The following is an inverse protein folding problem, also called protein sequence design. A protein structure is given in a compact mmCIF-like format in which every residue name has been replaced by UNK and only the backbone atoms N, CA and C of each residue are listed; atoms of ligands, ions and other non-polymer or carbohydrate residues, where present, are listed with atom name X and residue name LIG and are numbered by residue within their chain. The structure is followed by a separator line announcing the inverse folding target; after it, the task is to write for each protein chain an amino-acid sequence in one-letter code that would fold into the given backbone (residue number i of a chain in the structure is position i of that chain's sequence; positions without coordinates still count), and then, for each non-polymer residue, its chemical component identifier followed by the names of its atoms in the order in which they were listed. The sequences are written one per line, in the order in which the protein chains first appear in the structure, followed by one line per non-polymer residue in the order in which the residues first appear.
data_IF_939456279290
#
_entry.id   IF_939456279290
#
_cell.length_a   1.000
_cell.length_b   1.000
_cell.length_c   1.000
_cell.angle_alpha   90.00
_cell.angle_beta   90.00
_cell.angle_gamma   90.00
#
_symmetry.space_group_name_H-M   'P 1'
#
loop_
_entity.id
_entity.type
_entity.pdbx_description
1 polymer ?
#
# COMPACT_ATOMS: atom_id res chain seq x y z
N UNK A 1 31.27 -51.58 55.35
CA UNK A 1 30.33 -51.32 54.79
C UNK A 1 29.29 -50.02 54.66
N UNK A 2 29.25 -48.92 54.24
CA UNK A 2 28.49 -48.08 53.95
C UNK A 2 28.37 -47.05 52.56
N UNK A 3 27.96 -47.14 52.00
CA UNK A 3 27.64 -46.35 50.87
C UNK A 3 27.11 -44.89 50.98
N UNK A 4 27.78 -44.36 49.40
CA UNK A 4 26.61 -42.78 49.85
C UNK A 4 27.51 -41.94 49.37
N UNK A 5 27.73 -41.93 48.09
CA UNK A 5 28.12 -40.28 46.99
C UNK A 5 27.86 -40.49 45.59
N UNK A 6 26.60 -39.19 45.83
CA UNK A 6 26.41 -38.62 44.06
C UNK A 6 25.63 -37.66 44.60
N UNK A 7 25.78 -36.14 44.91
CA UNK A 7 25.08 -35.18 44.61
C UNK A 7 25.11 -34.17 43.29
N UNK A 8 24.46 -34.33 42.51
CA UNK A 8 24.13 -34.16 41.19
C UNK A 8 23.90 -32.42 41.00
N UNK A 9 24.68 -31.74 40.31
CA UNK A 9 24.74 -30.52 39.99
C UNK A 9 23.85 -30.40 38.40
N UNK A 10 22.72 -29.71 38.91
CA UNK A 10 22.13 -29.27 37.14
C UNK A 10 22.54 -28.22 37.15
N UNK A 11 23.10 -28.33 35.94
CA UNK A 11 23.56 -26.57 35.26
C UNK A 11 22.50 -26.35 34.45
N UNK A 12 21.89 -25.33 34.94
CA UNK A 12 20.78 -24.61 34.23
C UNK A 12 21.79 -23.82 32.96
N UNK A 13 21.47 -24.54 31.56
CA UNK A 13 21.66 -23.46 30.37
C UNK A 13 21.16 -22.00 30.05
N UNK A 14 22.28 -21.23 29.95
CA UNK A 14 21.82 -19.76 29.72
C UNK A 14 20.75 -19.85 28.21
N UNK A 15 19.46 -19.09 28.68
CA UNK A 15 19.06 -19.09 27.18
C UNK A 15 19.23 -17.90 26.76
N UNK A 16 19.36 -17.53 25.67
CA UNK A 16 20.03 -16.32 24.85
C UNK A 16 18.97 -15.47 25.05
N UNK A 17 19.56 -14.34 25.15
CA UNK A 17 18.85 -12.60 24.85
C UNK A 17 18.44 -12.77 23.30
N UNK A 18 18.09 -13.53 22.36
CA UNK A 18 18.10 -13.55 21.14
C UNK A 18 16.43 -12.85 20.57
N UNK A 19 15.40 -12.31 21.88
CA UNK A 19 14.44 -12.25 21.36
C UNK A 19 14.20 -10.31 21.17
N UNK A 20 14.64 -9.85 21.04
CA UNK A 20 14.80 -8.28 20.78
C UNK A 20 15.62 -7.64 19.57
N UNK A 21 16.39 -8.81 18.74
CA UNK A 21 16.73 -8.09 17.40
C UNK A 21 16.16 -8.22 16.33
N UNK A 22 14.90 -9.33 16.11
CA UNK A 22 14.09 -9.58 15.29
C UNK A 22 12.72 -8.97 15.02
N UNK A 23 12.75 -7.70 15.97
CA UNK A 23 11.54 -6.67 16.03
C UNK A 23 11.78 -5.40 14.85
N UNK A 24 13.26 -5.41 14.24
CA UNK A 24 14.02 -3.81 13.40
C UNK A 24 14.16 -4.73 12.34
N UNK A 25 13.36 -5.96 11.94
CA UNK A 25 13.63 -6.64 10.44
C UNK A 25 12.21 -5.82 9.92
N UNK A 26 12.94 -4.42 9.48
CA UNK A 26 12.50 -3.96 7.85
C UNK A 26 10.80 -4.19 7.68
N UNK A 27 9.92 -3.06 8.47
CA UNK A 27 9.10 -2.73 7.55
C UNK A 27 9.76 -1.71 6.66
N UNK A 28 10.15 -1.93 5.65
CA UNK A 28 10.38 -1.73 4.35
C UNK A 28 9.00 -1.58 3.89
N UNK A 29 8.21 -0.08 4.36
CA UNK A 29 6.91 0.07 3.61
C UNK A 29 7.37 0.44 2.16
N UNK A 30 7.62 -0.08 1.14
CA UNK A 30 8.37 0.32 -0.27
C UNK A 30 7.67 1.18 -0.41
N UNK A 31 8.44 2.63 -1.20
CA UNK A 31 8.40 3.82 -1.33
C UNK A 31 8.52 3.11 -3.19
N UNK A 32 7.33 3.56 -3.99
CA UNK A 32 6.87 3.62 -5.10
C UNK A 32 7.21 4.60 -5.76
N UNK A 33 7.79 4.94 -6.48
CA UNK A 33 7.89 6.07 -7.62
C UNK A 33 6.91 5.34 -8.80
N UNK A 34 5.77 6.55 -9.41
CA UNK A 34 5.16 6.38 -10.61
C UNK A 34 5.56 7.19 -11.26
N UNK A 35 5.86 7.49 -12.20
CA UNK A 35 6.44 8.28 -13.22
C UNK A 35 5.02 9.09 -13.97
N UNK A 36 3.91 8.49 -14.01
CA UNK A 36 2.64 8.42 -15.10
C UNK A 36 2.29 9.56 -13.82
N UNK A 37 2.65 9.67 -12.58
CA UNK A 37 1.66 10.37 -11.38
C UNK A 37 3.01 12.29 -11.19
N UNK A 38 3.78 12.21 -11.50
CA UNK A 38 4.80 13.03 -11.90
C UNK A 38 4.01 13.91 -11.96
N UNK A 39 3.65 15.31 -11.14
CA UNK A 39 3.14 16.79 -10.93
C UNK A 39 1.70 17.08 -11.67
N UNK A 40 0.81 15.16 -11.67
CA UNK A 40 -0.52 15.17 -11.84
C UNK A 40 -0.89 15.98 -10.62
N UNK A 41 -2.29 17.11 -11.10
CA UNK A 41 -2.98 17.55 -10.62
C UNK A 41 -4.31 16.55 -10.42
N UNK A 42 -4.29 16.88 -8.71
CA UNK A 42 -5.19 16.22 -7.69
C UNK A 42 -5.62 17.25 -7.20
N UNK A 43 -7.02 17.14 -6.86
CA UNK A 43 -7.76 18.21 -5.70
C UNK A 43 -8.44 17.20 -4.44
N UNK A 44 -8.50 18.00 -3.41
CA UNK A 44 -9.29 17.58 -2.25
C UNK A 44 -10.38 17.18 -2.27
N UNK A 45 -11.22 15.71 -2.01
CA UNK A 45 -12.62 15.96 -1.97
C UNK A 45 -12.94 16.10 -0.75
N UNK A 46 -12.10 16.38 0.41
CA UNK A 46 -12.65 16.77 1.49
C UNK A 46 -11.56 17.00 2.77
N UNK A 47 -11.80 18.13 3.25
CA UNK A 47 -10.87 18.48 4.39
C UNK A 47 -9.96 17.17 4.83
N UNK A 48 -8.56 17.60 4.43
CA UNK A 48 -7.64 16.62 4.61
C UNK A 48 -6.44 17.19 5.90
N UNK A 49 -6.16 16.16 6.54
CA UNK A 49 -4.76 16.80 7.13
C UNK A 49 -3.47 16.08 6.22
N UNK A 50 -2.45 16.66 6.10
CA UNK A 50 -1.33 16.64 5.76
C UNK A 50 -0.19 16.17 6.93
N UNK A 51 0.60 15.53 6.26
CA UNK A 51 1.48 15.20 7.85
C UNK A 51 3.04 15.29 6.86
N UNK A 52 4.32 15.23 7.79
CA UNK A 52 5.65 15.18 7.36
C UNK A 52 6.30 13.93 6.89
N UNK A 53 5.65 13.00 7.08
CA UNK A 53 6.28 11.42 6.91
C UNK A 53 4.67 10.62 6.34
N UNK A 54 5.04 9.44 6.16
CA UNK A 54 4.21 8.68 5.10
C UNK A 54 3.45 7.95 6.50
N UNK A 55 3.40 8.57 8.27
CA UNK A 55 2.54 8.05 9.03
C UNK A 55 1.22 9.02 9.11
N UNK A 56 0.03 9.02 8.52
CA UNK A 56 -1.11 9.65 8.49
C UNK A 56 -1.49 9.96 9.77
N UNK A 57 -0.38 9.73 11.05
CA UNK A 57 -1.19 9.97 12.64
C UNK A 57 0.47 9.78 13.71
N UNK A 58 0.41 9.75 14.66
CA UNK A 58 -0.74 10.78 15.41
C UNK A 58 -0.46 12.19 14.69
N UNK A 59 -1.35 12.88 15.23
CA UNK A 59 -1.81 14.54 15.25
C UNK A 59 -0.20 15.57 15.27
N UNK A 60 0.61 14.63 15.94
CA UNK A 60 1.99 15.91 16.48
C UNK A 60 2.70 15.53 14.91
N UNK A 61 2.87 14.70 13.93
CA UNK A 61 2.92 14.37 12.66
C UNK A 61 2.28 15.58 11.82
N UNK A 62 1.22 15.88 12.14
CA UNK A 62 0.45 16.99 10.92
C UNK A 62 1.28 18.01 10.63
N UNK A 63 1.85 18.65 9.66
CA UNK A 63 2.11 19.86 9.64
C UNK A 63 0.94 20.77 8.90
N UNK A 64 0.25 20.25 8.56
CA UNK A 64 -1.64 21.12 8.52
C UNK A 64 -2.64 20.66 8.19
N UNK A 65 -3.35 21.41 7.49
CA UNK A 65 -4.66 20.71 6.59
C UNK A 65 -5.30 21.67 5.82
N UNK A 66 -5.36 20.65 4.89
CA UNK A 66 -5.92 21.47 3.60
C UNK A 66 -7.72 21.34 3.67
N UNK A 67 -8.52 22.60 2.87
CA UNK A 67 -9.94 22.39 2.67
C UNK A 67 -9.97 21.55 1.32
N UNK A 68 -11.19 20.92 1.10
CA UNK A 68 -11.84 20.49 0.15
C UNK A 68 -11.71 21.31 -1.00
N UNK A 69 -11.27 20.69 -2.51
CA UNK A 69 -11.20 21.35 -3.38
C UNK A 69 -9.85 22.51 -4.04
N UNK A 70 -9.15 21.80 -2.63
CA UNK A 70 -7.44 22.53 -2.99
C UNK A 70 -6.81 21.49 -3.81
N UNK A 71 -6.32 22.17 -4.81
CA UNK A 71 -5.26 21.57 -5.75
C UNK A 71 -3.79 21.17 -5.42
N UNK A 72 -3.40 20.32 -5.47
CA UNK A 72 -2.05 19.76 -5.45
C UNK A 72 -1.36 19.12 -6.43
N UNK A 73 -0.14 19.10 -6.75
CA UNK A 73 0.28 18.14 -7.81
C UNK A 73 0.93 17.13 -7.19
N UNK A 74 1.07 16.15 -7.46
CA UNK A 74 1.58 14.75 -6.65
C UNK A 74 3.49 14.83 -7.34
N UNK A 75 4.09 14.29 -6.47
CA UNK A 75 5.63 14.09 -6.68
C UNK A 75 5.88 12.87 -7.82
N UNK A 76 5.35 12.06 -7.57
CA UNK A 76 5.26 10.58 -7.93
C UNK A 76 5.70 9.62 -7.05
N UNK A 77 5.92 9.57 -5.62
CA UNK A 77 6.30 9.14 -5.01
C UNK A 77 4.79 8.51 -4.45
N UNK A 78 4.58 7.16 -4.09
CA UNK A 78 3.86 6.81 -3.36
C UNK A 78 4.18 5.49 -2.76
N UNK A 79 3.20 5.58 -1.18
CA UNK A 79 3.14 4.35 -0.74
C UNK A 79 1.64 3.70 0.18
N UNK A 80 1.42 2.61 -0.27
CA UNK A 80 0.20 1.92 0.35
C UNK A 80 -0.97 2.74 0.69
N UNK A 81 -1.68 3.57 -0.38
CA UNK A 81 -2.56 4.55 -0.55
C UNK A 81 -2.74 5.61 0.21
N UNK A 82 -1.34 6.14 0.28
CA UNK A 82 -0.63 7.40 0.29
C UNK A 82 0.18 8.00 -0.32
N UNK A 83 -0.24 9.03 -0.76
CA UNK A 83 0.78 10.02 -1.89
C UNK A 83 1.44 11.35 -1.18
N UNK A 84 2.45 11.72 -1.70
CA UNK A 84 3.12 12.08 -1.38
C UNK A 84 2.88 13.56 -2.56
N UNK A 85 2.66 15.27 -2.15
CA UNK A 85 2.10 15.90 -2.80
C UNK A 85 3.01 17.33 -2.53
N UNK A 86 3.08 17.98 -3.47
CA UNK A 86 3.98 19.27 -2.99
C UNK A 86 2.87 20.33 -2.90
N UNK A 87 3.03 21.15 -1.53
CA UNK A 87 2.43 22.03 -1.37
C UNK A 87 2.01 23.36 -1.92
N UNK A 88 1.17 23.75 -2.09
CA UNK A 88 0.85 24.74 -3.16
C UNK A 88 2.24 26.34 -2.93
N UNK A 89 2.36 25.93 -4.27
CA UNK A 89 3.54 27.54 -5.05
C UNK A 89 2.88 27.09 -6.33
N UNK A 90 2.37 28.18 -7.20
CA UNK A 90 2.06 28.09 -8.60
C UNK A 90 3.40 28.44 -9.62
N UNK A 91 4.73 28.29 -9.03
CA UNK A 91 5.68 27.94 -9.46
C UNK A 91 6.56 26.82 -8.84
N UNK A 92 6.95 26.45 -10.22
CA UNK A 92 7.70 24.64 -9.51
C UNK A 92 8.98 24.95 -9.69
N UNK A 93 9.22 25.64 -8.50
CA UNK A 93 10.46 26.13 -7.79
C UNK A 93 11.47 24.98 -7.63
N UNK A 94 12.38 24.56 -7.51
CA UNK A 94 13.55 23.80 -6.74
C UNK A 94 13.07 23.20 -5.59
N UNK A 95 12.45 24.44 -4.44
CA UNK A 95 12.66 24.11 -3.10
C UNK A 95 11.10 24.64 -3.17
N UNK A 96 10.26 23.11 -2.90
CA UNK A 96 8.73 23.07 -2.92
C UNK A 96 8.73 22.42 -1.37
N UNK A 97 7.63 22.65 -0.95
CA UNK A 97 7.15 22.27 0.84
C UNK A 97 6.32 20.69 0.17
N UNK A 98 6.96 19.34 0.48
CA UNK A 98 6.28 18.57 0.25
C UNK A 98 5.70 17.79 1.66
N UNK A 99 4.28 16.94 1.50
CA UNK A 99 3.51 16.80 2.78
C UNK A 99 2.94 15.33 1.77
N UNK A 100 2.69 13.92 2.39
CA UNK A 100 1.93 13.05 3.01
C UNK A 100 0.69 13.36 2.92
N UNK A 101 -0.28 12.71 2.18
CA UNK A 101 -1.71 12.47 2.45
C UNK A 101 -2.74 11.26 1.82
N UNK A 102 -3.23 11.09 2.39
CA UNK A 102 -4.39 9.87 2.21
C UNK A 102 -4.71 9.78 0.65
N UNK A 103 -4.36 9.20 0.09
CA UNK A 103 -4.57 9.03 -1.50
C UNK A 103 -6.18 8.74 -2.44
N UNK A 104 -7.02 8.20 -0.97
CA UNK A 104 -8.11 8.43 -1.38
C UNK A 104 -9.11 9.43 -1.22
N UNK A 105 -8.48 9.95 -0.60
CA UNK A 105 -8.90 11.67 -0.33
C UNK A 105 -8.89 12.79 -1.60
N UNK A 106 -8.00 12.41 -2.57
CA UNK A 106 -7.39 13.52 -4.26
C UNK A 106 -8.91 12.68 -4.82
N UNK A 107 -9.00 13.57 -5.49
CA UNK A 107 -9.36 13.30 -6.82
C UNK A 107 -8.82 14.56 -7.77
N UNK A 108 -9.10 14.02 -9.49
CA UNK A 108 -9.01 14.97 -10.51
C UNK A 108 -9.03 16.09 -10.40
N UNK A 109 -8.24 17.87 -10.44
CA UNK A 109 -8.90 19.05 -10.83
C UNK A 109 -9.81 19.14 -11.72
N UNK A 110 -10.90 20.10 -11.90
CA UNK A 110 -11.82 20.81 -12.81
C UNK A 110 -11.63 21.43 -13.54
N UNK A 111 -11.77 22.56 -14.47
CA UNK A 111 -13.19 22.03 -15.67
C UNK A 111 -11.80 21.72 -17.13
N UNK A 112 -12.05 19.91 -16.72
CA UNK A 112 -11.49 19.40 -18.28
C UNK A 112 -12.12 18.50 -17.81
N UNK A 113 -13.24 17.70 -18.64
CA UNK A 113 -14.00 16.40 -18.64
C UNK A 113 -13.31 15.96 -18.19
N UNK A 114 -12.79 14.55 -17.37
CA UNK A 114 -11.57 13.69 -17.26
C UNK A 114 -11.44 13.26 -19.08
N UNK A 115 -9.75 13.14 -19.43
CA UNK A 115 -9.71 12.47 -20.10
C UNK A 115 -9.89 10.54 -19.11
N UNK A 116 -10.83 10.25 -19.55
CA UNK A 116 -10.85 9.00 -18.86
C UNK A 116 -9.67 8.26 -17.99
N UNK A 117 -9.89 8.21 -16.54
CA UNK A 117 -8.88 8.19 -15.80
C UNK A 117 -7.88 6.85 -16.65
N UNK A 118 -6.86 7.87 -16.93
CA UNK A 118 -6.09 6.46 -17.46
C UNK A 118 -6.08 5.44 -17.04
N UNK A 119 -6.63 4.46 -17.44
CA UNK A 119 -7.15 3.01 -16.45
C UNK A 119 -5.61 2.26 -16.03
N UNK A 120 -5.29 2.51 -14.89
CA UNK A 120 -4.12 1.34 -14.64
C UNK A 120 -4.59 -0.10 -14.71
N UNK A 121 -3.61 -0.54 -15.87
CA UNK A 121 -3.86 -1.91 -15.96
C UNK A 121 -2.94 -3.22 -15.51
N UNK A 122 -3.17 -3.97 -15.22
CA UNK A 122 -2.34 -5.01 -14.85
C UNK A 122 -2.41 -6.49 -15.87
N UNK A 123 -1.13 -7.04 -16.33
CA UNK A 123 -1.54 -8.34 -16.91
C UNK A 123 -1.08 -9.67 -15.55
N UNK A 124 -2.40 -10.41 -15.72
CA UNK A 124 -2.22 -11.44 -14.50
C UNK A 124 -1.10 -12.71 -14.98
N UNK A 125 0.17 -12.73 -14.28
CA UNK A 125 1.03 -13.51 -14.82
C UNK A 125 0.96 -14.87 -14.49
N UNK A 126 -0.46 -15.48 -13.57
CA UNK A 126 -1.11 -16.00 -13.10
C UNK A 126 -2.77 -16.20 -12.55
N UNK A 127 -2.91 -17.49 -12.88
CA UNK A 127 -4.19 -17.37 -12.40
C UNK A 127 -4.46 -16.61 -10.80
N UNK A 128 -5.49 -15.77 -11.14
CA UNK A 128 -5.85 -15.08 -10.25
C UNK A 128 -7.55 -14.94 -9.59
N UNK A 129 -8.02 -15.16 -8.25
CA UNK A 129 -8.99 -15.34 -7.87
C UNK A 129 -9.37 -13.46 -7.18
N UNK A 130 -10.72 -13.14 -7.41
CA UNK A 130 -11.01 -12.33 -7.01
C UNK A 130 -12.11 -12.29 -5.99
N UNK A 131 -11.92 -11.56 -4.94
CA UNK A 131 -12.54 -11.85 -3.52
C UNK A 131 -13.53 -10.48 -3.25
N UNK A 132 -14.44 -10.68 -2.42
CA UNK A 132 -15.24 -9.62 -1.98
C UNK A 132 -13.89 -8.70 -0.63
N UNK A 133 -13.70 -9.46 -0.54
CA UNK A 133 -12.52 -8.48 0.62
C UNK A 133 -10.96 -9.03 0.89
N UNK A 134 -10.23 -8.26 0.93
CA UNK A 134 -8.86 -8.33 0.61
C UNK A 134 -8.60 -9.85 1.98
N UNK A 135 -8.93 -11.02 1.51
CA UNK A 135 -8.38 -12.33 2.12
C UNK A 135 -8.48 -13.41 1.55
N UNK A 136 -7.66 -14.15 1.66
CA UNK A 136 -7.72 -15.48 1.18
C UNK A 136 -8.91 -16.35 1.70
N UNK A 137 -9.48 -16.19 2.79
CA UNK A 137 -11.19 -16.44 3.13
C UNK A 137 -12.37 -16.10 2.50
N UNK A 138 -11.90 -14.94 1.95
CA UNK A 138 -12.84 -14.48 1.30
C UNK A 138 -13.73 -15.16 0.20
N UNK A 139 -15.09 -14.95 0.20
CA UNK A 139 -15.98 -15.26 -0.75
C UNK A 139 -15.37 -14.75 -2.54
N UNK A 140 -15.10 -15.70 -3.13
CA UNK A 140 -14.91 -15.54 -3.78
C UNK A 140 -15.89 -14.60 -5.47
N UNK A 141 -15.61 -13.87 -5.78
CA UNK A 141 -16.68 -12.66 -7.05
C UNK A 141 -16.42 -12.85 -8.09
N UNK A 142 -15.26 -13.47 -8.87
CA UNK A 142 -14.80 -14.04 -10.20
C UNK A 142 -13.20 -14.42 -10.05
N UNK A 143 -12.85 -14.47 -11.31
CA UNK A 143 -11.72 -14.76 -11.52
C UNK A 143 -10.64 -13.81 -12.49
N UNK A 144 -9.57 -14.30 -12.59
CA UNK A 144 -8.38 -13.98 -14.24
C UNK A 144 -7.68 -15.32 -14.42
N UNK A 145 -7.87 -15.48 -15.73
CA UNK A 145 -6.64 -16.21 -16.14
C UNK A 145 -5.27 -15.92 -16.58
N UNK A 146 -4.36 -16.86 -16.46
CA UNK A 146 -2.89 -16.06 -16.84
C UNK A 146 -2.89 -15.26 -17.87
N UNK A 147 -2.60 -14.06 -17.82
CA UNK A 147 -2.65 -13.31 -19.51
C UNK A 147 -4.03 -12.15 -19.40
N UNK A 148 -4.92 -12.19 -18.72
CA UNK A 148 -5.82 -11.93 -18.62
C UNK A 148 -5.04 -10.11 -18.53
N UNK A 149 -6.19 -9.30 -18.39
CA UNK A 149 -6.40 -7.74 -18.04
C UNK A 149 -6.75 -7.39 -17.02
N UNK A 150 -6.38 -6.71 -15.92
CA UNK A 150 -7.03 -6.37 -14.98
C UNK A 150 -6.97 -4.66 -14.80
N UNK A 151 -8.31 -4.08 -14.85
CA UNK A 151 -8.63 -2.72 -14.22
C UNK A 151 -8.16 -2.33 -13.20
N UNK A 152 -7.79 -1.71 -12.46
CA UNK A 152 -7.97 -1.12 -11.37
C UNK A 152 -8.98 -0.64 -10.86
N UNK A 153 -9.73 -0.72 -10.01
CA UNK A 153 -10.78 0.22 -9.04
C UNK A 153 -10.86 1.66 -9.54
N UNK A 154 -9.58 2.26 -8.82
CA UNK A 154 -8.94 3.24 -8.72
C UNK A 154 -7.73 3.64 -9.07
N UNK A 155 -7.45 5.24 -9.41
CA UNK A 155 -5.93 6.08 -9.91
C UNK A 155 -5.68 6.96 -9.18
N UNK A 156 -5.11 6.79 -8.53
CA UNK A 156 -4.15 6.08 -8.08
C UNK A 156 -4.33 4.09 -7.62
N UNK A 157 -4.05 3.05 -7.79
CA UNK A 157 -4.53 1.84 -7.77
C UNK A 157 -5.06 1.59 -6.18
N UNK A 158 -5.89 1.12 -5.36
CA UNK A 158 -6.10 0.91 -4.12
C UNK A 158 -5.97 -0.60 -3.50
N UNK A 159 -4.53 -0.12 -2.92
CA UNK A 159 -3.82 -1.38 -2.52
C UNK A 159 -3.91 -1.58 -0.80
N UNK A 160 -4.15 -2.89 0.02
CA UNK A 160 -4.27 -3.47 1.49
C UNK A 160 -3.11 -4.38 1.81
N UNK A 161 -1.95 -4.38 2.46
CA UNK A 161 -0.92 -5.17 3.09
C UNK A 161 -2.31 -6.02 4.23
N UNK A 162 -2.25 -7.38 3.86
CA UNK A 162 -3.38 -7.94 5.07
C UNK A 162 -2.00 -7.82 6.21
N UNK A 163 -2.87 -7.77 7.48
CA UNK A 163 -2.33 -8.28 8.48
C UNK A 163 -2.51 -9.35 9.09
N UNK A 164 -3.35 -9.86 8.74
CA UNK A 164 -3.67 -11.14 9.61
C UNK A 164 -2.63 -12.23 9.70
N UNK A 165 -2.68 -13.41 9.58
CA UNK A 165 -1.79 -14.94 10.28
C UNK A 165 -1.90 -15.42 8.72
N UNK A 166 -0.91 -16.66 8.66
CA UNK A 166 -0.95 -17.38 7.33
C UNK A 166 -2.43 -18.06 7.10
N UNK A 167 -2.80 -18.03 5.85
CA UNK A 167 -1.79 -17.81 4.64
C UNK A 167 -1.81 -16.08 4.15
N UNK A 168 -2.15 -15.20 4.58
CA UNK A 168 -2.29 -13.81 4.24
C UNK A 168 -1.44 -12.56 4.98
N UNK A 169 -0.53 -13.46 5.77
CA UNK A 169 0.17 -12.35 6.40
C UNK A 169 1.57 -11.40 5.37
N UNK A 170 1.59 -10.30 5.83
CA UNK A 170 1.94 -9.83 4.41
C UNK A 170 2.07 -9.28 2.98
N UNK A 171 0.60 -10.34 2.56
CA UNK A 171 -0.08 -10.45 1.48
C UNK A 171 -0.77 -8.93 1.06
N UNK A 172 0.02 -8.44 -0.10
CA UNK A 172 -0.69 -7.16 -0.64
C UNK A 172 -1.68 -7.26 -1.81
N UNK A 173 -2.77 -7.18 -1.35
CA UNK A 173 -4.09 -6.98 -2.43
C UNK A 173 -4.26 -5.66 -3.13
N UNK A 174 -4.87 -6.13 -4.22
CA UNK A 174 -5.56 -4.57 -5.25
C UNK A 174 -6.73 -4.85 -5.10
N UNK A 175 -7.25 -3.36 -5.43
CA UNK A 175 -8.41 -3.29 -5.54
C UNK A 175 -8.91 -3.46 -7.15
N UNK A 176 -9.66 -4.12 -7.91
CA UNK A 176 -9.96 -4.53 -9.11
C UNK A 176 -11.19 -3.82 -9.50
N UNK A 177 -11.97 -3.59 -10.75
CA UNK A 177 -13.26 -3.14 -11.29
C UNK A 177 -13.11 -4.31 -12.09
N UNK A 178 -14.33 -5.09 -11.45
CA UNK A 178 -15.20 -6.78 -12.02
C UNK A 178 -16.74 -6.10 -12.43
N UNK A 179 -17.03 -5.90 -13.86
CA UNK A 179 -17.83 -5.41 -14.45
C UNK A 179 -18.52 -4.65 -14.05
N UNK A 180 -20.07 -5.09 -13.22
CA UNK A 180 -20.46 -3.90 -12.08
C UNK A 180 -20.12 -3.49 -10.74
N UNK A 181 -18.69 -4.32 -10.06
CA UNK A 181 -18.59 -4.15 -9.01
C UNK A 181 -17.22 -4.27 -8.59
N UNK A 182 -16.30 -4.02 -7.11
CA UNK A 182 -15.33 -4.18 -6.82
C UNK A 182 -14.69 -5.47 -6.12
N UNK A 183 -13.45 -5.64 -6.44
CA UNK A 183 -13.17 -6.92 -5.57
C UNK A 183 -12.00 -6.90 -5.43
N UNK A 184 -11.03 -7.86 -4.76
CA UNK A 184 -9.84 -7.84 -4.73
C UNK A 184 -9.01 -8.81 -4.92
N UNK A 185 -7.73 -8.57 -5.65
CA UNK A 185 -6.97 -9.71 -5.65
C UNK A 185 -5.47 -9.75 -5.24
N UNK A 186 -4.99 -10.79 -5.31
CA UNK A 186 -3.52 -10.68 -4.20
C UNK A 186 -2.32 -10.47 -5.69
N UNK A 187 -1.75 -9.74 -5.03
CA UNK A 187 -0.71 -8.88 -5.76
C UNK A 187 0.43 -9.36 -5.77
N UNK A 188 0.56 -10.37 -4.32
CA UNK A 188 1.62 -11.01 -4.20
C UNK A 188 1.32 -11.97 -3.30
N UNK A 189 2.29 -12.42 -3.11
CA UNK A 189 2.29 -14.23 -2.08
C UNK A 189 2.46 -13.64 -0.90
N UNK A 190 2.66 -14.58 0.18
CA UNK A 190 2.35 -14.63 1.47
C UNK A 190 3.70 -13.97 1.96
N UNK A 191 3.81 -13.33 3.14
CA UNK A 191 4.89 -11.99 3.22
C UNK A 191 5.25 -11.10 2.51
N UNK A 192 4.65 -10.83 1.64
CA UNK A 192 4.86 -9.66 0.25
C UNK A 192 5.79 -10.50 -1.22
N UNK A 193 6.29 -11.61 -1.04
CA UNK A 193 6.76 -12.65 -1.54
C UNK A 193 5.83 -12.06 -3.04
N UNK A 194 7.21 -11.80 -4.07
CA UNK A 194 7.00 -11.84 -5.40
C UNK A 194 5.77 -10.91 -5.98
N UNK A 195 5.30 -11.17 -7.15
CA UNK A 195 4.33 -10.54 -8.18
C UNK A 195 3.74 -11.35 -8.86
N UNK A 196 1.90 -11.71 -8.83
CA UNK A 196 1.64 -12.24 -9.75
C UNK A 196 0.93 -11.56 -11.17
N UNK A 197 1.15 -10.07 -10.78
CA UNK A 197 0.72 -9.34 -12.11
C UNK A 197 1.44 -8.01 -12.23
N UNK A 198 1.81 -8.08 -13.62
CA UNK A 198 2.46 -7.14 -14.10
C UNK A 198 1.70 -5.78 -14.70
N UNK A 199 2.32 -4.39 -14.52
CA UNK A 199 1.81 -3.34 -15.38
C UNK A 199 1.91 -3.81 -16.49
N UNK A 200 1.08 -2.78 -17.36
CA UNK A 200 1.00 -2.86 -19.13
C UNK A 200 0.25 -1.22 -19.25
N UNK A 201 0.62 -1.08 -20.40
CA UNK A 201 -0.72 0.01 -20.91
C UNK A 201 -1.71 -0.80 -21.22
N UNK A 202 -3.02 0.01 -20.66
CA UNK A 202 -4.46 -0.01 -20.92
C UNK A 202 -4.92 -0.23 -22.49
N UNK A 203 -5.40 -1.61 -23.16
CA UNK A 203 -5.98 -1.84 -24.12
C UNK A 203 -7.08 -0.88 -24.12
#
# INVERSE_FOLDING_TARGET
MALGVAAALSTVPLAGTAGLAQQLADIRLNLTEDTALIRACRQFNRSTGVFDNTTLGPESNRIGTLGTGVQVRLTGVVQQGRAQVFLAGSDLSPIQPVGWVDAANLTTCGTVTPPPAARVCFRADSALNVRATPTSSAPLVGSYGPGSTIIASTNPPTQRTSPGGAPDFGRIWLEVAIANRTGWVSRSGEGGVGSNITSIACP
#
